data_IF_784257430695
#
_entry.id   IF_784257430695
#
_cell.length_a   1.000
_cell.length_b   1.000
_cell.length_c   1.000
_cell.angle_alpha   90.00
_cell.angle_beta   90.00
_cell.angle_gamma   90.00
#
_symmetry.space_group_name_H-M   'P 1'
#
loop_
_entity.id
_entity.type
_entity.pdbx_description
1 polymer ?
#
# COMPACT_ATOMS: atom_id res chain seq x y z
N UNK A 1 10.49 -5.11 14.39
CA UNK A 1 8.82 -4.16 14.27
C UNK A 1 8.18 -5.82 13.23
N UNK A 2 6.86 -4.91 13.25
CA UNK A 2 5.62 -5.90 13.04
C UNK A 2 4.75 -4.89 12.04
N UNK A 3 4.54 -4.50 10.66
CA UNK A 3 3.55 -4.55 9.86
C UNK A 3 2.65 -5.47 9.90
N UNK A 4 1.15 -5.81 9.80
CA UNK A 4 0.20 -6.39 9.27
C UNK A 4 0.15 -6.33 7.95
N UNK A 5 -0.38 -8.08 7.37
CA UNK A 5 -0.31 -8.18 6.31
C UNK A 5 0.80 -7.95 5.66
N UNK A 6 2.13 -8.14 6.25
CA UNK A 6 3.20 -7.71 5.22
C UNK A 6 4.26 -9.02 6.02
N UNK A 7 4.90 -8.54 7.13
CA UNK A 7 5.95 -9.50 7.94
C UNK A 7 5.25 -10.25 9.38
N UNK A 8 4.22 -9.97 9.85
CA UNK A 8 3.62 -10.30 10.72
C UNK A 8 3.66 -11.71 11.44
N UNK A 9 3.48 -12.82 9.99
CA UNK A 9 3.85 -14.45 10.14
C UNK A 9 5.21 -14.89 10.32
N UNK A 10 6.00 -13.62 10.58
CA UNK A 10 7.69 -13.73 10.98
C UNK A 10 7.55 -13.26 12.43
N UNK A 11 6.61 -13.49 12.97
CA UNK A 11 6.02 -13.36 14.50
C UNK A 11 6.73 -15.24 14.93
N UNK A 12 7.33 -14.84 16.24
CA UNK A 12 7.86 -16.18 17.15
C UNK A 12 7.70 -15.58 18.64
N UNK A 13 7.06 -16.49 19.23
CA UNK A 13 6.50 -16.57 20.46
C UNK A 13 7.95 -16.36 21.77
N UNK A 14 9.08 -16.26 21.51
CA UNK A 14 10.50 -16.10 21.81
C UNK A 14 10.78 -14.61 22.02
N UNK A 15 9.83 -13.52 20.94
CA UNK A 15 10.17 -12.41 21.17
C UNK A 15 8.83 -11.87 22.06
N UNK A 16 9.80 -11.46 23.79
CA UNK A 16 8.77 -10.91 24.73
C UNK A 16 8.50 -9.31 24.35
N UNK A 17 9.64 -8.18 23.29
CA UNK A 17 9.30 -6.80 22.95
C UNK A 17 9.08 -6.79 21.42
N UNK A 18 7.92 -6.46 21.34
CA UNK A 18 7.47 -6.15 19.99
C UNK A 18 7.15 -4.68 19.89
N UNK A 19 7.28 -4.27 18.62
CA UNK A 19 6.74 -3.08 17.82
C UNK A 19 6.33 -3.17 16.95
N UNK A 20 4.48 -2.48 16.81
CA UNK A 20 3.89 -2.62 15.62
C UNK A 20 3.92 -1.66 14.81
N UNK A 21 5.36 -0.64 14.52
CA UNK A 21 5.70 0.45 14.09
C UNK A 21 5.12 1.66 14.01
N UNK A 22 5.21 2.74 13.45
CA UNK A 22 4.05 3.81 13.25
C UNK A 22 2.81 3.81 12.67
N UNK A 23 2.22 4.49 12.47
CA UNK A 23 0.88 5.09 11.66
C UNK A 23 1.41 5.14 10.38
N UNK A 24 2.80 6.18 9.49
CA UNK A 24 3.31 6.34 8.55
C UNK A 24 3.79 5.12 7.95
N UNK A 25 4.35 4.06 8.62
CA UNK A 25 5.03 2.99 7.99
C UNK A 25 4.05 2.24 8.11
N UNK A 26 3.07 1.50 8.51
CA UNK A 26 2.11 0.75 8.26
C UNK A 26 1.33 1.40 6.90
N UNK A 27 1.35 2.62 6.69
CA UNK A 27 0.51 3.37 5.74
C UNK A 27 1.46 2.99 4.32
N UNK A 28 2.88 3.48 4.77
CA UNK A 28 3.41 3.28 3.38
C UNK A 28 3.79 1.52 3.06
N UNK A 29 4.43 0.78 4.08
CA UNK A 29 4.76 -0.51 3.81
C UNK A 29 3.58 -1.24 2.76
N UNK A 30 2.37 -1.15 3.48
CA UNK A 30 1.11 -1.89 2.53
C UNK A 30 0.68 -1.61 1.35
N UNK A 31 1.66 -0.57 1.06
CA UNK A 31 1.08 0.07 -0.74
C UNK A 31 2.57 -0.52 -1.01
N UNK A 32 3.92 -0.11 -0.84
CA UNK A 32 4.86 -0.46 -0.92
C UNK A 32 4.71 -1.49 -1.47
N UNK A 33 4.39 -2.63 -1.14
CA UNK A 33 4.47 -4.27 -1.35
C UNK A 33 4.14 -4.54 -3.02
N UNK A 34 2.88 -3.64 -3.52
CA UNK A 34 2.03 -4.23 -4.32
C UNK A 34 2.26 -2.54 -5.19
N UNK A 35 2.59 -1.86 -4.98
CA UNK A 35 3.42 -0.42 -5.49
C UNK A 35 4.50 -1.84 -6.93
N UNK A 36 4.66 -1.33 -8.22
CA UNK A 36 4.85 -2.37 -8.80
C UNK A 36 6.63 -2.49 -9.31
N UNK A 37 7.13 -2.18 -7.98
CA UNK A 37 8.50 -2.24 -7.62
C UNK A 37 8.38 -3.77 -7.32
N UNK A 38 7.97 -4.64 -7.85
CA UNK A 38 8.09 -6.21 -7.17
C UNK A 38 10.09 -6.62 -7.52
N UNK A 39 10.40 -6.31 -6.41
CA UNK A 39 11.86 -7.08 -6.59
C UNK A 39 12.21 -8.28 -7.17
N UNK A 40 11.14 -8.74 -8.06
CA UNK A 40 11.25 -10.02 -8.97
C UNK A 40 11.60 -9.73 -10.21
N UNK A 41 11.22 -8.41 -10.92
CA UNK A 41 10.84 -8.05 -11.99
C UNK A 41 12.62 -6.90 -12.11
N UNK A 42 13.17 -7.54 -13.65
CA UNK A 42 14.72 -7.32 -13.86
C UNK A 42 14.27 -5.47 -14.04
N UNK A 43 15.10 -4.66 -13.41
CA UNK A 43 15.38 -3.31 -13.76
C UNK A 43 15.08 -2.65 -15.34
N UNK A 44 13.81 -2.56 -15.57
CA UNK A 44 13.87 -2.51 -16.88
C UNK A 44 12.45 -1.94 -17.69
N UNK A 45 11.27 -2.71 -17.19
CA UNK A 45 9.98 -2.89 -17.74
C UNK A 45 9.17 -1.73 -17.02
N UNK A 46 8.55 -0.55 -17.89
CA UNK A 46 8.12 0.51 -18.00
C UNK A 46 6.77 0.26 -17.38
N UNK A 47 6.40 0.65 -15.70
CA UNK A 47 4.90 -0.02 -14.72
C UNK A 47 4.48 1.37 -15.43
N UNK A 48 3.51 1.25 -16.38
CA UNK A 48 2.58 2.05 -16.68
C UNK A 48 1.23 2.11 -15.31
N UNK A 49 1.20 3.25 -14.78
CA UNK A 49 0.53 4.03 -14.12
C UNK A 49 -0.97 3.01 -13.57
N UNK A 50 -1.40 2.71 -14.93
CA UNK A 50 -2.81 1.74 -14.89
C UNK A 50 -2.41 0.12 -14.95
N UNK A 51 -0.99 0.00 -14.88
CA UNK A 51 -0.79 -1.53 -14.14
C UNK A 51 -0.71 -1.61 -12.53
N UNK A 52 0.02 -0.53 -12.10
CA UNK A 52 -0.08 -0.23 -10.52
C UNK A 52 -1.49 0.13 -10.02
N UNK A 53 -2.54 0.50 -10.59
CA UNK A 53 -3.80 0.79 -10.17
C UNK A 53 -4.47 -0.48 -10.27
N UNK A 54 -4.25 -1.50 -11.04
CA UNK A 54 -4.49 -2.95 -11.41
C UNK A 54 -4.42 -3.65 -9.93
N UNK A 55 -2.37 -3.43 -10.00
CA UNK A 55 -2.37 -4.48 -8.72
C UNK A 55 -2.74 -4.67 -7.11
N UNK A 56 -2.86 -3.24 -7.26
CA UNK A 56 -2.94 -2.11 -5.74
C UNK A 56 -4.73 -2.59 -5.44
N UNK A 57 -5.53 -2.47 -6.83
CA UNK A 57 -6.71 -2.61 -6.91
C UNK A 57 -7.09 -4.64 -6.29
N UNK A 58 -6.68 -5.39 -6.95
CA UNK A 58 -6.17 -6.54 -7.01
C UNK A 58 -5.75 -6.83 -5.43
N UNK A 59 -4.73 -6.25 -4.63
CA UNK A 59 -4.84 -6.53 -3.59
C UNK A 59 -5.46 -6.13 -2.61
N UNK A 60 -5.96 -5.01 -2.69
CA UNK A 60 -6.91 -4.05 -1.71
C UNK A 60 -8.30 -5.43 -1.83
N UNK A 61 -8.58 -6.08 -2.68
CA UNK A 61 -9.43 -7.26 -2.90
C UNK A 61 -9.44 -8.14 -2.10
N UNK A 62 -8.20 -8.70 -2.26
CA UNK A 62 -7.44 -9.90 -1.82
C UNK A 62 -6.23 -10.24 -0.61
N UNK A 63 -5.29 -10.52 -1.16
CA UNK A 63 -4.46 -10.65 -0.11
C UNK A 63 -4.20 -9.74 1.27
N UNK A 64 -4.40 -8.30 0.57
CA UNK A 64 -4.74 -7.61 2.05
C UNK A 64 -5.75 -6.70 2.40
N UNK A 65 -6.79 -7.61 2.07
CA UNK A 65 -8.37 -7.40 2.14
C UNK A 65 -8.28 -6.81 3.87
N UNK A 66 -9.51 -5.32 4.09
CA UNK A 66 -9.01 -5.06 5.43
C UNK A 66 -8.39 -4.31 6.10
N UNK A 67 -6.83 -4.19 5.21
CA UNK A 67 -5.63 -4.05 5.63
C UNK A 67 -5.46 -2.54 5.07
N UNK A 68 -5.46 -2.93 3.39
CA UNK A 68 -5.55 -1.96 2.22
C UNK A 68 -6.60 -1.56 1.15
N UNK A 69 -6.91 -0.23 1.36
CA UNK A 69 -7.91 0.63 0.88
C UNK A 69 -7.64 0.44 -0.22
N UNK A 70 -8.95 1.08 -1.50
CA UNK A 70 -8.86 1.53 -2.67
C UNK A 70 -9.85 2.18 -3.35
N UNK A 71 -9.41 3.72 -3.62
CA UNK A 71 -10.87 4.89 -3.83
C UNK A 71 -10.14 5.30 -5.21
N UNK A 72 -11.30 5.78 -5.91
CA UNK A 72 -11.48 6.12 -7.38
C UNK A 72 -12.62 7.35 -7.28
N UNK A 73 -13.49 8.01 -5.97
CA UNK A 73 -13.88 8.71 -5.54
C UNK A 73 -13.54 10.06 -5.65
N UNK A 74 -13.87 11.18 -5.84
CA UNK A 74 -13.35 12.44 -5.35
C UNK A 74 -13.63 12.37 -3.30
N UNK A 75 -12.31 12.30 -3.23
CA UNK A 75 -12.24 11.93 -1.16
C UNK A 75 -11.18 13.12 -1.07
N UNK A 76 -12.01 13.89 0.25
CA UNK A 76 -11.07 14.79 1.01
C UNK A 76 -10.89 13.79 2.51
N UNK A 77 -9.74 14.72 3.01
CA UNK A 77 -8.82 13.87 4.51
C UNK A 77 -10.09 13.41 5.58
N UNK A 78 -11.36 14.26 5.43
CA UNK A 78 -12.26 14.07 6.36
C UNK A 78 -13.38 12.79 6.00
N UNK A 79 -13.56 12.22 5.02
CA UNK A 79 -13.76 11.05 4.42
C UNK A 79 -13.46 9.72 5.00
N UNK A 80 -12.04 9.81 5.06
CA UNK A 80 -11.17 8.59 5.93
C UNK A 80 -11.17 8.57 7.75
N UNK A 81 -11.89 9.43 8.29
CA UNK A 81 -11.96 9.58 9.76
C UNK A 81 -12.74 7.98 10.06
N UNK A 82 -12.35 7.52 10.94
CA UNK A 82 -12.57 6.16 11.16
C UNK A 82 -12.38 5.23 10.52
N UNK A 83 -11.86 5.62 9.53
CA UNK A 83 -11.46 4.18 8.43
C UNK A 83 -10.06 3.33 9.38
N UNK A 84 -10.86 2.53 8.96
CA UNK A 84 -9.59 1.06 10.05
C UNK A 84 -9.06 0.44 9.09
N UNK A 85 -8.54 0.88 8.00
CA UNK A 85 -7.70 0.52 6.78
C UNK A 85 -6.14 1.07 7.52
N UNK A 86 -5.20 0.35 7.08
CA UNK A 86 -3.84 0.39 7.47
C UNK A 86 -3.62 1.95 6.39
N UNK A 87 -3.41 2.29 5.08
CA UNK A 87 -3.52 2.56 3.94
C UNK A 87 -4.65 2.19 3.06
N UNK A 88 -5.15 3.83 2.43
CA UNK A 88 -5.59 3.88 1.46
C UNK A 88 -5.51 4.72 0.22
N UNK A 89 -5.38 3.62 -0.86
CA UNK A 89 -4.93 4.61 -2.26
C UNK A 89 -5.62 5.21 -2.66
N UNK A 90 -5.24 6.52 -3.21
CA UNK A 90 -6.50 7.37 -3.64
C UNK A 90 -5.93 7.97 -4.81
N UNK A 91 -6.62 7.13 -5.87
CA UNK A 91 -6.35 7.01 -7.32
C UNK A 91 -6.59 8.30 -8.14
N UNK A 92 -7.21 8.80 -7.73
CA UNK A 92 -7.39 10.54 -8.58
C UNK A 92 -6.67 11.50 -8.30
N UNK A 93 -5.84 11.32 -7.44
CA UNK A 93 -5.11 12.12 -6.95
C UNK A 93 -3.49 12.13 -6.97
N UNK A 94 -3.03 10.43 -7.34
CA UNK A 94 -2.56 10.30 -8.19
C UNK A 94 -1.92 10.42 -9.20
N UNK A 95 -0.21 10.96 -9.60
CA UNK A 95 0.35 11.33 -10.81
C UNK A 95 1.22 10.73 -11.16
N UNK A 96 1.12 10.50 -12.54
CA UNK A 96 2.53 10.12 -13.53
C UNK A 96 3.01 10.61 -14.16
N UNK A 97 4.11 11.40 -13.99
CA UNK A 97 5.11 12.04 -15.44
C UNK A 97 5.68 11.34 -16.07
N UNK A 98 5.75 9.80 -16.28
CA UNK A 98 6.20 9.12 -17.11
C UNK A 98 6.31 7.82 -16.54
N UNK A 99 6.36 6.54 -17.58
CA UNK A 99 6.24 5.35 -17.15
C UNK A 99 7.37 4.80 -16.19
N UNK A 100 8.18 5.59 -15.57
CA UNK A 100 9.09 4.97 -14.23
C UNK A 100 9.19 6.28 -12.99
N UNK A 101 8.17 7.45 -13.39
CA UNK A 101 8.14 8.55 -11.87
C UNK A 101 6.41 8.54 -11.73
N UNK A 102 5.83 8.18 -10.75
CA UNK A 102 5.03 8.62 -10.18
C UNK A 102 4.59 8.83 -9.11
N UNK A 103 3.87 10.06 -8.89
CA UNK A 103 3.56 10.60 -7.27
C UNK A 103 2.49 9.17 -6.64
N UNK A 104 2.10 8.99 -5.78
CA UNK A 104 1.38 8.03 -5.00
C UNK A 104 1.05 8.78 -3.71
N UNK A 105 -0.96 8.73 -3.64
CA UNK A 105 -1.32 9.50 -2.53
C UNK A 105 -1.69 8.67 -1.42
N UNK A 106 -1.53 7.89 -0.81
CA UNK A 106 -2.42 7.11 0.47
C UNK A 106 -3.03 8.41 1.54
N UNK A 107 -4.06 7.87 2.08
CA UNK A 107 -4.71 8.35 3.32
C UNK A 107 -4.35 7.08 4.39
#
# INVERSE_FOLDING_TARGET
>A
MFVMGINHEKYVNSLKIVSNASCTINCLVALAKYDGHRSDLPSGESCKYNDTKKVVKQASEGPLKSILGYTENLAVSCNFTSDTHSSTLDTVVCIALNNHFAKLISW
#
